data_IF_271772095336
#
_entry.id   IF_271772095336
#
_cell.length_a   1.000
_cell.length_b   1.000
_cell.length_c   1.000
_cell.angle_alpha   90.00
_cell.angle_beta   90.00
_cell.angle_gamma   90.00
#
_symmetry.space_group_name_H-M   'P 1'
#
loop_
_entity.id
_entity.type
_entity.pdbx_description
1 polymer ?
#
# COMPACT_ATOMS: atom_id res chain seq x y z
N UNK A 1 -15.13 -23.03 -67.89
CA UNK A 1 -15.47 -23.49 -67.06
C UNK A 1 -14.30 -23.80 -65.51
N UNK A 2 -14.66 -23.19 -64.38
CA UNK A 2 -15.29 -22.26 -63.62
C UNK A 2 -15.14 -21.25 -62.92
N UNK A 3 -15.66 -19.90 -62.82
CA UNK A 3 -15.00 -18.70 -61.57
C UNK A 3 -15.28 -19.53 -60.23
N UNK A 4 -14.54 -18.28 -59.61
CA UNK A 4 -14.46 -18.14 -58.54
C UNK A 4 -13.88 -17.15 -57.18
N UNK A 5 -15.03 -15.57 -57.35
CA UNK A 5 -14.50 -14.44 -56.86
C UNK A 5 -14.42 -14.68 -55.24
N UNK A 6 -12.86 -13.77 -54.73
CA UNK A 6 -12.79 -13.61 -53.58
C UNK A 6 -13.35 -14.40 -52.29
N UNK A 7 -12.61 -14.72 -51.18
CA UNK A 7 -12.60 -14.81 -49.61
C UNK A 7 -12.10 -13.85 -49.28
N UNK A 8 -11.79 -12.79 -49.41
CA UNK A 8 -10.85 -11.91 -47.82
C UNK A 8 -11.16 -12.91 -46.36
N UNK A 9 -10.21 -12.84 -45.88
CA UNK A 9 -10.07 -13.68 -44.37
C UNK A 9 -11.14 -12.74 -43.50
N UNK A 10 -11.43 -13.62 -42.69
CA UNK A 10 -12.65 -12.78 -41.45
C UNK A 10 -10.98 -12.71 -40.49
N UNK A 11 -11.34 -11.60 -40.44
CA UNK A 11 -10.45 -10.50 -39.65
C UNK A 11 -11.51 -10.76 -38.37
N UNK A 12 -11.09 -11.55 -37.43
CA UNK A 12 -11.22 -11.57 -36.24
C UNK A 12 -11.72 -10.30 -35.38
N UNK A 13 -12.52 -8.93 -35.28
CA UNK A 13 -12.40 -8.28 -34.51
C UNK A 13 -13.23 -8.52 -33.25
N UNK A 14 -12.24 -9.57 -32.62
CA UNK A 14 -12.67 -10.09 -30.76
C UNK A 14 -11.82 -9.36 -30.16
N UNK A 15 -11.97 -7.50 -30.67
CA UNK A 15 -11.79 -6.41 -29.77
C UNK A 15 -13.08 -6.18 -29.09
N UNK A 16 -13.61 -6.58 -27.88
CA UNK A 16 -15.00 -6.67 -27.38
C UNK A 16 -15.46 -7.85 -26.09
N UNK A 17 -14.20 -8.40 -25.53
CA UNK A 17 -14.42 -9.57 -24.80
C UNK A 17 -13.74 -9.70 -23.23
N UNK A 18 -12.51 -8.94 -23.72
CA UNK A 18 -12.14 -8.51 -22.52
C UNK A 18 -12.28 -7.26 -21.32
N UNK A 19 -13.06 -7.06 -21.61
CA UNK A 19 -14.12 -6.25 -20.78
C UNK A 19 -14.33 -7.16 -19.00
N UNK A 20 -13.29 -7.57 -18.56
CA UNK A 20 -13.18 -8.21 -17.27
C UNK A 20 -13.30 -7.13 -16.83
N UNK A 21 -14.45 -7.11 -15.96
CA UNK A 21 -14.67 -6.16 -14.82
C UNK A 21 -13.39 -5.57 -13.81
N UNK A 22 -13.14 -4.94 -14.51
CA UNK A 22 -12.24 -3.88 -13.78
C UNK A 22 -12.62 -3.06 -12.44
N UNK A 23 -12.24 -3.99 -11.80
CA UNK A 23 -13.33 -3.83 -9.95
C UNK A 23 -12.27 -2.01 -9.99
N UNK A 24 -13.78 -1.18 -10.38
CA UNK A 24 -14.04 0.46 -9.96
C UNK A 24 -12.71 0.06 -8.59
N UNK A 25 -11.30 0.80 -8.58
CA UNK A 25 -10.77 0.87 -7.44
C UNK A 25 -9.07 1.48 -7.89
N UNK A 26 -8.72 2.32 -6.60
CA UNK A 26 -7.22 2.63 -6.81
C UNK A 26 -6.30 1.19 -6.67
N UNK A 27 -5.49 1.06 -7.46
CA UNK A 27 -4.53 0.09 -7.36
C UNK A 27 -3.42 0.20 -7.10
N UNK A 28 -2.88 0.85 -7.48
CA UNK A 28 -1.13 1.38 -6.85
C UNK A 28 -1.13 2.71 -6.11
N UNK A 29 -0.59 2.78 -5.26
CA UNK A 29 -0.18 3.99 -4.80
C UNK A 29 1.28 4.14 -5.50
N UNK A 30 2.17 5.74 -6.06
CA UNK A 30 2.88 5.76 -6.20
C UNK A 30 3.67 6.82 -5.15
N UNK A 31 4.60 6.72 -4.57
CA UNK A 31 5.53 7.65 -3.76
C UNK A 31 6.78 8.01 -4.79
N UNK A 32 6.66 9.35 -4.45
CA UNK A 32 8.65 9.90 -5.49
C UNK A 32 8.82 10.86 -4.27
N UNK A 33 10.14 10.94 -4.59
CA UNK A 33 10.76 12.50 -3.19
C UNK A 33 10.55 13.81 -4.07
N UNK A 34 9.94 14.81 -3.48
CA UNK A 34 10.58 16.03 -3.82
C UNK A 34 11.68 16.20 -4.46
N UNK A 35 11.71 16.75 -5.61
CA UNK A 35 13.28 17.49 -5.60
C UNK A 35 13.75 18.69 -5.32
N UNK A 36 14.83 18.18 -4.46
CA UNK A 36 15.51 19.17 -3.37
C UNK A 36 15.20 18.57 -2.24
N UNK A 37 14.11 17.69 -1.68
CA UNK A 37 14.06 18.33 -0.50
C UNK A 37 13.76 16.27 -0.02
N UNK A 38 15.01 15.71 0.09
CA UNK A 38 14.90 14.12 0.30
C UNK A 38 14.08 13.41 1.37
N UNK A 39 13.65 14.65 2.14
CA UNK A 39 12.63 14.12 3.60
C UNK A 39 10.97 14.49 3.25
N UNK A 40 10.78 14.81 2.13
CA UNK A 40 9.61 15.14 1.60
C UNK A 40 9.39 14.43 0.17
N UNK A 41 8.02 14.02 -0.21
CA UNK A 41 7.37 13.22 -0.89
C UNK A 41 6.07 13.58 -1.35
N UNK A 42 5.69 12.80 -2.58
CA UNK A 42 4.59 13.28 -3.68
C UNK A 42 4.05 11.64 -3.47
N UNK A 43 2.76 11.49 -2.98
CA UNK A 43 1.85 10.27 -2.52
C UNK A 43 1.22 10.61 -3.84
N UNK A 44 1.26 9.45 -5.38
CA UNK A 44 0.30 9.71 -6.32
C UNK A 44 -0.72 8.67 -5.93
N UNK A 45 -1.97 8.90 -5.98
CA UNK A 45 -3.30 7.98 -6.00
C UNK A 45 -4.19 7.98 -7.15
N UNK A 46 -4.00 7.34 -8.03
CA UNK A 46 -4.81 7.36 -9.27
C UNK A 46 -4.30 9.49 -9.88
N UNK A 47 -5.96 10.03 -9.99
CA UNK A 47 -5.56 11.25 -10.19
C UNK A 47 -4.73 12.15 -9.38
N UNK A 48 -5.09 11.91 -7.94
CA UNK A 48 -4.99 12.76 -6.71
C UNK A 48 -3.50 12.77 -6.41
N UNK A 49 -2.97 13.85 -6.15
CA UNK A 49 -1.26 13.99 -5.40
C UNK A 49 -1.20 14.67 -3.88
N UNK A 50 -0.78 13.65 -3.63
CA UNK A 50 -0.92 14.51 -1.64
C UNK A 50 0.59 14.59 -1.29
N UNK A 51 1.39 16.11 -0.38
CA UNK A 51 2.11 15.54 0.11
C UNK A 51 2.73 14.69 1.11
N UNK A 52 3.64 14.00 1.36
CA UNK A 52 3.78 13.10 2.26
C UNK A 52 5.46 13.41 2.84
N UNK A 53 5.43 13.04 4.12
CA UNK A 53 6.80 12.64 4.83
C UNK A 53 7.51 11.26 4.01
N UNK A 54 9.19 11.47 3.90
CA UNK A 54 9.66 10.77 3.76
C UNK A 54 10.81 10.25 5.02
N UNK A 55 11.33 9.27 5.38
CA UNK A 55 12.85 8.99 6.14
C UNK A 55 13.14 9.79 5.94
N UNK A 56 14.17 10.35 6.57
CA UNK A 56 15.26 11.28 7.20
C UNK A 56 16.34 10.97 5.75
N UNK A 57 16.20 9.84 5.56
CA UNK A 57 17.36 9.15 4.79
C UNK A 57 17.19 9.38 3.04
N UNK A 58 16.18 9.56 3.46
CA UNK A 58 15.37 9.83 1.60
C UNK A 58 15.14 8.42 1.47
N UNK A 59 14.67 8.56 0.18
CA UNK A 59 14.55 6.87 -0.43
C UNK A 59 15.42 6.23 -1.14
N UNK A 60 15.45 5.07 -0.66
CA UNK A 60 16.84 3.74 -0.59
C UNK A 60 16.70 2.43 -0.81
N UNK A 61 17.15 1.96 -1.60
CA UNK A 61 17.77 0.34 -1.87
C UNK A 61 18.03 -0.68 -0.71
N UNK A 62 18.97 0.10 -0.20
CA UNK A 62 19.66 -0.39 1.36
C UNK A 62 19.04 -0.17 2.40
N UNK A 63 18.08 -0.26 2.77
CA UNK A 63 17.10 -0.25 3.80
C UNK A 63 17.13 -0.93 5.00
N UNK A 64 17.83 -0.61 6.08
CA UNK A 64 18.28 -1.19 7.22
C UNK A 64 17.56 -0.48 8.51
N UNK A 65 16.93 -1.21 9.59
CA UNK A 65 16.68 -0.77 10.66
C UNK A 65 17.69 0.63 11.18
N UNK A 66 16.90 1.58 11.57
CA UNK A 66 17.77 2.38 12.35
C UNK A 66 18.04 3.84 10.74
N UNK A 67 18.30 3.35 9.81
CA UNK A 67 19.02 4.33 9.05
C UNK A 67 18.04 5.23 8.74
N UNK A 68 16.47 5.35 9.09
CA UNK A 68 15.62 6.32 8.67
C UNK A 68 15.84 6.44 7.32
N UNK A 69 15.57 5.58 6.15
CA UNK A 69 15.36 6.10 4.82
C UNK A 69 13.56 5.53 4.59
N UNK A 70 13.25 5.42 3.62
CA UNK A 70 12.04 4.77 3.28
C UNK A 70 12.66 4.37 2.38
N UNK A 71 11.92 2.58 2.07
CA UNK A 71 12.61 1.21 1.52
C UNK A 71 12.14 1.61 0.11
N UNK A 72 12.62 1.63 -1.23
CA UNK A 72 12.94 1.79 -2.79
C UNK A 72 12.33 0.45 -2.84
N UNK A 73 11.10 -0.01 -2.79
CA UNK A 73 10.46 -1.11 -3.34
C UNK A 73 9.12 -1.20 -3.70
N UNK A 74 8.56 -2.01 -4.60
CA UNK A 74 6.90 -2.85 -4.77
C UNK A 74 6.50 -3.38 -3.26
N UNK A 75 5.51 -2.48 -2.32
CA UNK A 75 5.24 -3.26 -1.17
C UNK A 75 3.64 -3.43 -1.48
N UNK A 76 2.97 -4.46 -0.80
CA UNK A 76 1.33 -4.59 -1.07
C UNK A 76 1.25 -3.92 0.62
N UNK A 77 0.15 -3.71 0.67
CA UNK A 77 -0.31 -2.92 1.77
C UNK A 77 -1.35 -4.02 2.02
N UNK A 78 -1.37 -4.44 3.71
CA UNK A 78 -1.78 -5.91 4.68
C UNK A 78 -3.01 -5.72 4.81
N UNK A 79 -2.95 -4.79 5.95
CA UNK A 79 -3.69 -4.18 6.62
C UNK A 79 -3.41 -2.76 7.31
N UNK A 80 -3.87 -2.63 7.99
CA UNK A 80 -3.93 -0.94 9.07
C UNK A 80 -4.80 -1.20 10.41
N UNK A 81 -4.51 -0.52 11.22
CA UNK A 81 -4.89 0.04 12.24
C UNK A 81 -5.12 1.60 12.79
N UNK A 82 -6.49 1.51 13.23
CA UNK A 82 -7.10 3.15 13.07
C UNK A 82 -7.60 3.50 14.58
N UNK A 83 -7.39 4.59 15.06
CA UNK A 83 -8.12 5.44 15.67
C UNK A 83 -9.40 5.46 15.89
N UNK A 84 -10.32 4.75 16.45
CA UNK A 84 -11.62 4.82 16.32
C UNK A 84 -12.59 6.69 16.83
N UNK A 85 -11.72 7.25 17.55
CA UNK A 85 -11.97 8.21 18.19
C UNK A 85 -11.75 9.31 16.95
N UNK A 86 -10.70 9.14 16.18
CA UNK A 86 -9.90 9.89 15.08
C UNK A 86 -10.38 10.24 13.69
N UNK A 87 -10.76 8.33 13.46
CA UNK A 87 -10.94 7.75 12.09
C UNK A 87 -11.98 6.71 11.66
N UNK A 88 -13.51 7.39 12.34
CA UNK A 88 -14.42 6.87 12.47
C UNK A 88 -14.93 6.22 11.32
N UNK A 89 -14.62 6.38 10.21
CA UNK A 89 -14.71 5.84 8.90
C UNK A 89 -14.13 4.74 8.29
N UNK A 90 -12.83 4.64 9.38
CA UNK A 90 -12.00 3.65 9.34
C UNK A 90 -12.40 1.85 9.27
N UNK A 91 -13.88 1.63 9.72
CA UNK A 91 -14.26 0.33 9.38
C UNK A 91 -14.71 0.41 7.74
N UNK A 92 -14.95 1.24 6.93
CA UNK A 92 -15.57 1.69 5.62
C UNK A 92 -15.13 1.50 4.56
N UNK A 93 -13.59 1.28 4.97
CA UNK A 93 -12.31 1.38 3.94
C UNK A 93 -12.48 -0.51 3.18
N UNK A 94 -11.85 -0.54 2.08
CA UNK A 94 -11.72 -1.77 1.36
C UNK A 94 -10.57 -2.73 2.17
N UNK A 95 -9.74 -1.77 2.65
CA UNK A 95 -8.44 -2.69 3.82
C UNK A 95 -8.95 -3.28 4.76
N UNK A 96 -8.18 -4.46 5.13
CA UNK A 96 -8.66 -4.64 6.06
C UNK A 96 -8.23 -3.62 7.55
N UNK A 97 -9.28 -3.04 8.33
CA UNK A 97 -8.82 -2.22 9.21
C UNK A 97 -9.14 -2.51 10.51
N UNK A 98 -8.08 -2.85 11.64
CA UNK A 98 -8.24 -2.92 13.04
C UNK A 98 -8.81 -1.64 13.60
N UNK A 99 -9.46 -1.67 14.81
CA UNK A 99 -9.77 -0.40 15.96
C UNK A 99 -8.63 -0.83 16.51
N UNK A 100 -7.87 0.39 17.04
CA UNK A 100 -6.99 0.79 18.27
C UNK A 100 -7.63 0.39 19.75
N UNK A 101 -7.59 -0.60 20.66
CA UNK A 101 -8.13 -0.51 21.77
C UNK A 101 -6.91 0.03 22.85
N UNK A 102 -7.44 0.02 23.92
CA UNK A 102 -6.50 1.04 24.87
C UNK A 102 -5.65 -0.38 25.59
N UNK A 103 -5.77 -1.63 25.26
CA UNK A 103 -5.08 -2.57 25.43
C UNK A 103 -4.38 -3.06 24.51
N UNK A 104 -3.86 -2.58 23.46
CA UNK A 104 -3.19 -2.63 21.90
C UNK A 104 -1.70 -2.70 22.15
N UNK A 105 -0.94 -3.05 22.48
CA UNK A 105 0.78 -2.54 22.24
C UNK A 105 1.18 -3.14 20.85
N UNK A 106 2.54 -2.75 20.43
CA UNK A 106 3.45 -3.19 19.45
C UNK A 106 4.60 -3.77 20.25
N UNK A 107 5.10 -4.58 19.81
CA UNK A 107 6.38 -4.91 20.52
C UNK A 107 7.53 -4.45 19.35
N UNK A 108 8.46 -3.81 19.95
CA UNK A 108 9.80 -3.39 19.53
C UNK A 108 10.73 -4.03 20.24
N UNK A 109 10.63 -4.84 20.82
CA UNK A 109 12.17 -5.62 20.91
C UNK A 109 12.61 -6.90 20.16
N UNK A 110 13.42 -6.62 19.47
CA UNK A 110 14.21 -7.50 18.46
C UNK A 110 14.54 -8.94 18.74
N UNK A 111 14.73 -9.03 20.29
CA UNK A 111 14.89 -10.37 20.55
C UNK A 111 13.40 -11.33 21.11
N UNK A 112 12.43 -10.60 21.18
CA UNK A 112 10.98 -10.96 21.48
C UNK A 112 10.19 -11.63 20.52
N UNK A 113 10.13 -13.30 20.63
CA UNK A 113 9.13 -13.96 19.74
C UNK A 113 7.90 -13.14 19.12
N UNK A 114 7.64 -11.84 19.69
CA UNK A 114 6.51 -11.05 19.11
C UNK A 114 6.92 -9.73 18.55
N UNK A 115 8.38 -9.58 18.20
CA UNK A 115 8.77 -8.37 17.86
C UNK A 115 8.37 -8.30 16.26
N UNK A 116 7.67 -6.57 16.31
CA UNK A 116 6.74 -6.60 15.12
C UNK A 116 5.75 -7.30 15.27
N UNK A 117 4.85 -7.22 16.51
CA UNK A 117 3.69 -7.77 16.21
C UNK A 117 2.74 -7.34 17.26
N UNK A 118 1.57 -7.15 17.13
CA UNK A 118 0.67 -6.78 18.22
C UNK A 118 0.85 -7.82 19.35
N UNK A 119 0.64 -7.17 20.52
CA UNK A 119 0.72 -8.11 21.87
C UNK A 119 -0.31 -7.03 22.84
N UNK A 120 -1.14 -7.69 24.04
CA UNK A 120 -2.32 -6.90 24.60
C UNK A 120 -1.17 -6.41 25.59
N UNK A 121 -1.46 -5.43 26.36
CA UNK A 121 -1.40 -4.88 27.66
C UNK A 121 -1.89 -5.16 28.70
N UNK A 122 -1.38 -5.72 30.23
CA UNK A 122 0.22 -5.11 30.22
C UNK A 122 0.95 -6.21 29.58
N UNK A 123 2.02 -5.86 28.67
CA UNK A 123 2.99 -7.19 28.14
C UNK A 123 4.57 -6.79 28.92
N UNK A 124 4.88 -8.32 29.39
CA UNK A 124 6.98 -7.98 30.03
C UNK A 124 7.23 -7.42 29.18
N UNK A 125 7.70 -7.33 28.08
CA UNK A 125 7.96 -6.51 27.20
C UNK A 125 8.44 -5.39 27.19
N UNK A 126 9.37 -4.33 25.99
CA UNK A 126 9.13 -2.98 25.93
C UNK A 126 7.83 -2.89 24.70
N UNK A 127 7.24 -2.13 24.57
CA UNK A 127 6.23 -2.09 23.72
C UNK A 127 5.69 -0.66 23.80
N UNK A 128 5.63 -0.23 22.16
CA UNK A 128 4.61 1.04 21.74
C UNK A 128 3.53 0.89 22.45
N UNK A 129 2.53 1.80 22.75
CA UNK A 129 0.75 1.83 23.51
C UNK A 129 0.24 2.67 21.56
N UNK A 130 -0.32 1.34 21.10
CA UNK A 130 -0.82 1.93 20.07
C UNK A 130 -2.10 2.78 19.94
#
# INVERSE_FOLDING_TARGET
MICSVARSYKKKHDRNAAGAILRKGLRVLTVRARPGHPSQGLLQAGKTVFACALGRGGISAGKREGDGATPLAAMRILSGYFRGDQFSSGRRTRLAMTPIGPDLGWCEVPEDRNYNRPVKIPYGASHERM
#
